data_IF_194228002488
#
_entry.id   IF_194228002488
#
_cell.length_a   1.000
_cell.length_b   1.000
_cell.length_c   1.000
_cell.angle_alpha   90.00
_cell.angle_beta   90.00
_cell.angle_gamma   90.00
#
_symmetry.space_group_name_H-M   'P 1'
#
loop_
_entity.id
_entity.type
_entity.pdbx_description
1 polymer ?
#
# COMPACT_ATOMS: atom_id res chain seq x y z
N UNK A 1 -23.87 18.00 40.40
CA UNK A 1 -22.38 17.65 40.34
C UNK A 1 -21.89 18.51 39.01
N UNK A 2 -21.08 19.70 39.45
CA UNK A 2 -20.32 20.54 38.30
C UNK A 2 -19.89 19.36 36.93
N UNK A 3 -20.38 19.24 36.00
CA UNK A 3 -19.49 18.75 34.66
C UNK A 3 -17.78 19.23 34.88
N UNK A 4 -17.34 18.13 34.59
CA UNK A 4 -15.81 17.79 34.53
C UNK A 4 -15.54 18.43 33.35
N UNK A 5 -15.14 19.87 33.22
CA UNK A 5 -14.87 20.81 31.86
C UNK A 5 -13.99 19.80 31.42
N UNK A 6 -14.04 19.87 30.37
CA UNK A 6 -13.10 19.43 29.16
C UNK A 6 -12.19 20.50 29.01
N UNK A 7 -10.61 20.52 29.39
CA UNK A 7 -9.86 21.69 29.03
C UNK A 7 -9.56 21.67 27.74
N UNK A 8 -9.38 20.80 26.61
CA UNK A 8 -9.50 20.91 25.15
C UNK A 8 -10.11 19.81 24.63
N UNK A 9 -11.57 20.24 24.71
CA UNK A 9 -12.90 19.73 24.08
C UNK A 9 -12.26 19.31 22.60
N UNK A 10 -12.18 19.93 21.74
CA UNK A 10 -11.86 19.91 20.35
C UNK A 10 -10.35 18.83 20.32
N UNK A 11 -9.25 19.21 20.45
CA UNK A 11 -8.31 18.13 20.53
C UNK A 11 -9.20 16.96 21.02
N UNK A 12 -9.80 16.41 22.16
CA UNK A 12 -10.34 15.43 22.69
C UNK A 12 -11.31 14.47 21.63
N UNK A 13 -11.78 15.48 21.43
CA UNK A 13 -12.86 14.90 20.18
C UNK A 13 -12.03 14.67 18.89
N UNK A 14 -11.26 15.45 18.55
CA UNK A 14 -9.87 14.79 17.59
C UNK A 14 -9.53 13.52 17.17
N UNK A 15 -8.89 13.33 19.32
CA UNK A 15 -8.01 12.62 19.49
C UNK A 15 -9.05 10.82 19.52
N UNK A 16 -10.28 11.15 19.42
CA UNK A 16 -11.33 10.18 19.17
C UNK A 16 -11.12 9.53 17.63
N UNK A 17 -10.71 10.15 17.12
CA UNK A 17 -10.81 10.07 15.48
C UNK A 17 -9.67 8.83 14.89
N UNK A 18 -8.94 8.78 16.58
CA UNK A 18 -7.53 7.39 16.08
C UNK A 18 -8.36 6.26 16.14
N UNK A 19 -9.54 6.32 16.84
CA UNK A 19 -10.12 4.84 17.31
C UNK A 19 -11.10 4.71 16.25
N UNK A 20 -11.69 5.45 15.36
CA UNK A 20 -12.76 5.09 14.25
C UNK A 20 -12.39 5.08 12.97
N UNK A 21 -13.20 4.25 12.40
CA UNK A 21 -12.49 3.36 11.11
C UNK A 21 -13.95 4.00 10.34
N UNK A 22 -13.09 4.73 9.14
CA UNK A 22 -13.89 5.08 8.22
C UNK A 22 -15.35 4.42 7.91
N UNK A 23 -16.42 4.49 7.43
CA UNK A 23 -18.04 3.89 7.15
C UNK A 23 -17.52 3.23 5.48
N UNK A 24 -16.32 2.72 5.35
CA UNK A 24 -16.50 2.10 3.90
C UNK A 24 -17.16 0.47 4.60
N UNK A 25 -18.00 0.66 3.62
CA UNK A 25 -18.90 -0.54 3.96
C UNK A 25 -18.15 -2.38 3.82
N UNK A 26 -18.14 -3.02 4.74
CA UNK A 26 -17.54 -4.27 4.60
C UNK A 26 -17.71 -5.12 3.66
N UNK A 27 -17.37 -4.56 2.22
CA UNK A 27 -17.35 -5.37 1.17
C UNK A 27 -16.07 -6.47 0.71
N UNK A 28 -15.87 -7.25 0.46
CA UNK A 28 -14.88 -7.88 0.49
C UNK A 28 -14.00 -7.55 -0.83
N UNK A 29 -14.60 -6.67 -1.46
CA UNK A 29 -14.00 -6.09 -2.69
C UNK A 29 -13.24 -4.47 -2.50
N UNK A 30 -13.35 -4.19 -1.59
CA UNK A 30 -12.79 -3.34 -0.61
C UNK A 30 -11.80 -3.13 0.49
N UNK A 31 -10.96 -2.24 0.19
CA UNK A 31 -9.70 -2.08 1.41
C UNK A 31 -10.68 -1.87 2.95
N UNK A 32 -9.73 -2.62 3.88
CA UNK A 32 -10.96 -2.67 4.86
C UNK A 32 -10.62 -0.86 5.47
N UNK A 33 -11.96 -0.49 6.04
CA UNK A 33 -11.66 0.80 6.59
C UNK A 33 -10.71 1.64 7.21
N UNK A 34 -9.95 2.32 7.24
CA UNK A 34 -8.76 3.45 7.92
C UNK A 34 -9.11 4.50 8.79
N UNK A 35 -8.18 4.49 9.84
CA UNK A 35 -8.57 5.28 11.18
C UNK A 35 -8.46 6.90 10.30
N UNK A 36 -9.66 7.33 10.97
CA UNK A 36 -9.77 8.86 10.12
C UNK A 36 -9.18 9.47 10.29
N UNK A 37 -8.10 9.60 11.33
CA UNK A 37 -6.76 10.64 11.39
C UNK A 37 -5.90 10.53 10.30
N UNK A 38 -5.56 9.26 10.15
CA UNK A 38 -4.55 8.67 9.40
C UNK A 38 -5.21 9.16 7.94
N UNK A 39 -6.21 9.04 7.31
CA UNK A 39 -6.89 9.31 5.78
C UNK A 39 -6.37 11.01 5.85
N UNK A 40 -7.22 12.44 7.16
CA UNK A 40 -6.84 12.84 7.27
C UNK A 40 -5.45 14.11 7.16
N UNK A 41 -4.46 13.28 8.03
CA UNK A 41 -2.95 13.31 7.63
C UNK A 41 -2.49 13.35 6.17
N UNK A 42 -3.13 12.28 5.67
CA UNK A 42 -1.88 12.16 4.41
C UNK A 42 -2.87 13.42 3.54
N UNK A 43 -4.44 13.25 3.91
CA UNK A 43 -4.82 14.84 3.15
C UNK A 43 -4.12 15.90 3.03
N UNK A 44 -3.92 16.18 4.33
CA UNK A 44 -2.94 17.87 5.08
C UNK A 44 -1.84 17.63 4.02
N UNK A 45 -0.82 16.61 4.24
CA UNK A 45 0.31 16.72 3.78
C UNK A 45 0.86 17.04 1.95
N UNK A 46 -0.60 15.79 1.15
CA UNK A 46 -0.62 16.31 0.26
C UNK A 46 -1.05 17.63 -0.55
N UNK A 47 -1.79 18.53 0.59
CA UNK A 47 -2.00 19.83 0.03
C UNK A 47 -1.08 20.52 0.29
N UNK A 48 0.38 20.26 1.36
CA UNK A 48 1.54 20.84 1.41
C UNK A 48 2.44 20.91 0.27
N UNK A 49 2.34 19.42 -0.33
CA UNK A 49 2.86 18.90 -1.29
C UNK A 49 2.81 19.41 -2.87
N UNK A 50 1.12 19.71 -2.70
CA UNK A 50 0.95 20.53 -4.13
C UNK A 50 1.54 21.66 -5.02
N UNK A 51 2.24 21.64 -6.05
CA UNK A 51 3.15 22.67 -6.63
C UNK A 51 2.32 24.09 -6.70
N UNK A 52 0.91 24.14 -7.05
CA UNK A 52 0.38 25.30 -6.93
C UNK A 52 -0.25 25.72 -5.92
N UNK A 53 0.58 25.32 -4.39
CA UNK A 53 -0.48 25.63 -3.46
C UNK A 53 0.97 26.53 -2.49
N UNK A 54 1.21 27.63 -1.96
CA UNK A 54 2.08 28.05 -1.30
C UNK A 54 2.09 27.86 0.46
N UNK A 55 2.79 27.79 1.00
CA UNK A 55 2.66 27.51 2.28
C UNK A 55 1.89 28.96 3.34
N UNK A 56 2.35 29.69 2.71
CA UNK A 56 2.06 31.45 2.74
C UNK A 56 0.79 31.54 2.40
N UNK A 57 -0.35 30.38 1.85
CA UNK A 57 -1.34 30.96 0.87
C UNK A 57 -2.78 30.35 1.61
N UNK A 58 -3.56 31.50 2.08
CA UNK A 58 -4.59 30.92 2.81
C UNK A 58 -5.54 29.88 2.17
N UNK A 59 -5.10 29.45 1.32
CA UNK A 59 -6.36 28.50 0.44
C UNK A 59 -5.12 27.31 1.29
N UNK A 60 -4.26 27.18 0.94
CA UNK A 60 -3.96 26.26 1.76
C UNK A 60 -3.93 26.07 2.93
N UNK A 61 -4.41 26.80 3.88
CA UNK A 61 -4.55 26.37 5.27
C UNK A 61 -6.13 26.56 5.35
N UNK A 62 -6.77 26.81 4.21
CA UNK A 62 -8.12 25.80 4.20
C UNK A 62 -8.24 25.30 3.46
N UNK A 63 -7.79 24.37 2.74
CA UNK A 63 -7.21 22.75 2.26
C UNK A 63 -7.22 21.86 3.03
N UNK A 64 -6.62 22.35 4.03
CA UNK A 64 -5.57 21.84 5.48
C UNK A 64 -6.78 20.98 6.67
N UNK A 65 -7.45 22.57 6.43
CA UNK A 65 -8.54 22.70 7.96
C UNK A 65 -9.75 21.86 7.01
N UNK A 66 -10.01 21.76 5.91
CA UNK A 66 -11.34 20.87 5.32
C UNK A 66 -11.10 20.04 5.04
N UNK A 67 -9.72 19.32 5.25
CA UNK A 67 -8.93 18.11 5.03
C UNK A 67 -9.02 17.08 6.32
N UNK A 68 -8.69 18.20 7.45
CA UNK A 68 -8.87 17.71 9.08
C UNK A 68 -10.02 17.61 8.89
N UNK A 69 -11.15 18.21 8.86
CA UNK A 69 -12.82 17.92 9.43
C UNK A 69 -13.94 17.38 8.36
N UNK A 70 -12.93 16.70 7.36
CA UNK A 70 -14.66 16.22 6.23
C UNK A 70 -15.06 15.30 6.81
N UNK A 71 -14.84 14.39 7.25
CA UNK A 71 -14.92 13.06 7.65
C UNK A 71 -15.14 13.00 9.39
N UNK A 72 -15.52 14.39 9.92
CA UNK A 72 -15.48 14.48 11.03
C UNK A 72 -16.92 14.16 11.82
N UNK A 73 -18.07 14.05 11.15
CA UNK A 73 -19.09 13.79 10.86
C UNK A 73 -19.25 11.73 11.21
N UNK A 74 -18.35 10.91 10.97
CA UNK A 74 -17.86 9.80 11.06
C UNK A 74 -17.79 9.71 12.48
N UNK A 75 -16.99 10.67 13.18
CA UNK A 75 -16.82 10.68 14.64
C UNK A 75 -18.34 10.28 15.44
N UNK A 76 -19.08 11.26 15.17
CA UNK A 76 -20.34 11.34 15.90
C UNK A 76 -21.16 9.79 15.67
N UNK A 77 -21.36 9.43 13.75
CA UNK A 77 -21.97 8.60 13.61
C UNK A 77 -21.52 7.26 13.95
N UNK A 78 -22.16 6.57 15.31
CA UNK A 78 -22.05 5.54 15.86
C UNK A 78 -22.87 4.80 15.20
N UNK A 79 -24.22 5.55 14.60
CA UNK A 79 -25.09 5.13 14.96
C UNK A 79 -26.05 5.76 13.17
N UNK A 80 -26.62 5.13 12.55
CA UNK A 80 -27.01 5.54 10.95
C UNK A 80 -27.79 6.66 10.70
N UNK A 81 -28.40 7.20 12.02
CA UNK A 81 -29.61 7.79 12.24
C UNK A 81 -29.28 9.17 12.39
N UNK A 82 -28.24 9.88 12.89
CA UNK A 82 -27.96 11.36 13.33
C UNK A 82 -27.68 11.90 12.17
N UNK A 83 -28.72 13.10 11.32
CA UNK A 83 -28.27 14.25 10.81
C UNK A 83 -26.93 15.37 10.89
N UNK A 84 -27.08 15.94 9.78
CA UNK A 84 -26.08 17.09 9.42
C UNK A 84 -26.24 17.84 10.74
N UNK A 85 -27.78 18.42 11.49
CA UNK A 85 -28.02 19.29 12.40
C UNK A 85 -27.16 18.84 13.65
N UNK A 86 -27.59 17.65 14.07
CA UNK A 86 -27.16 16.96 15.68
C UNK A 86 -25.14 17.00 15.53
N UNK A 87 -25.06 16.42 14.28
CA UNK A 87 -23.14 16.79 14.28
C UNK A 87 -22.62 18.11 14.26
N UNK A 88 -23.41 18.94 13.78
CA UNK A 88 -23.01 20.27 13.91
C UNK A 88 -23.39 20.68 15.77
N UNK A 89 -24.57 20.62 15.94
CA UNK A 89 -24.77 21.13 17.68
C UNK A 89 -23.55 20.17 18.16
N UNK A 90 -22.81 19.19 18.07
CA UNK A 90 -22.34 18.29 19.45
C UNK A 90 -20.88 18.88 18.56
N UNK A 91 -20.52 19.22 17.75
CA UNK A 91 -19.26 19.79 17.41
C UNK A 91 -19.21 21.61 17.86
N UNK A 92 -20.36 22.30 17.69
CA UNK A 92 -20.61 23.50 18.27
C UNK A 92 -20.06 23.71 19.63
N UNK A 93 -21.30 22.34 20.30
CA UNK A 93 -20.76 22.36 22.19
C UNK A 93 -19.48 22.17 22.78
N UNK A 94 -18.53 21.76 21.71
CA UNK A 94 -16.86 21.85 21.84
C UNK A 94 -16.53 22.67 21.57
N UNK A 95 -16.60 23.64 20.87
CA UNK A 95 -16.00 24.80 20.68
C UNK A 95 -16.23 26.29 21.01
N UNK A 96 -17.33 26.21 20.73
CA UNK A 96 -18.14 27.76 20.98
C UNK A 96 -18.14 28.35 22.49
N UNK A 97 -18.08 27.30 23.76
CA UNK A 97 -17.34 28.06 24.50
C UNK A 97 -15.54 28.51 25.18
N UNK A 98 -14.93 28.05 24.15
CA UNK A 98 -13.39 28.43 23.95
C UNK A 98 -13.12 29.48 22.73
N UNK A 99 -13.66 29.87 21.68
CA UNK A 99 -13.72 29.69 20.36
C UNK A 99 -14.88 29.57 19.20
N UNK A 100 -15.60 30.29 19.85
CA UNK A 100 -17.26 30.64 18.95
C UNK A 100 -17.06 31.23 17.64
N UNK A 101 -15.71 31.93 17.04
CA UNK A 101 -15.85 32.18 15.97
C UNK A 101 -14.90 30.90 14.97
N UNK A 102 -14.45 30.54 15.38
CA UNK A 102 -13.01 29.32 14.82
C UNK A 102 -14.49 28.35 14.35
N UNK A 103 -15.46 27.75 15.61
CA UNK A 103 -16.30 26.44 15.46
C UNK A 103 -17.22 27.30 13.89
N UNK A 104 -17.91 28.05 14.19
CA UNK A 104 -18.07 28.89 12.98
C UNK A 104 -17.38 28.55 11.84
N UNK A 105 -16.44 29.18 11.70
CA UNK A 105 -15.37 29.02 10.34
C UNK A 105 -15.12 27.64 10.11
N UNK A 106 -14.80 26.48 11.25
CA UNK A 106 -14.87 24.86 10.43
C UNK A 106 -16.25 24.12 10.21
N UNK A 107 -17.24 25.17 10.59
CA UNK A 107 -18.88 24.53 9.85
C UNK A 107 -18.87 25.02 8.56
N UNK A 108 -18.30 26.43 8.57
CA UNK A 108 -18.52 26.56 7.17
C UNK A 108 -18.04 26.09 6.57
N UNK A 109 -16.34 25.78 6.45
CA UNK A 109 -15.80 24.75 5.81
C UNK A 109 -16.30 23.29 5.40
N UNK A 110 -16.90 22.59 6.50
CA UNK A 110 -17.01 21.64 6.31
C UNK A 110 -18.74 21.51 4.96
N UNK A 111 -19.09 22.70 5.40
CA UNK A 111 -20.53 22.79 4.44
C UNK A 111 -20.03 22.94 3.26
N UNK A 112 -19.02 23.37 3.02
CA UNK A 112 -18.43 23.45 1.39
C UNK A 112 -18.30 22.69 1.12
N UNK A 113 -17.35 21.66 1.90
CA UNK A 113 -16.69 20.49 1.38
C UNK A 113 -18.12 19.73 1.10
N UNK A 114 -19.00 19.27 1.52
CA UNK A 114 -20.08 18.89 0.89
C UNK A 114 -21.45 18.71 -0.12
N UNK A 115 -21.03 20.37 -0.10
CA UNK A 115 -21.65 20.89 -1.47
C UNK A 115 -20.69 20.29 -2.78
N UNK A 116 -19.46 20.79 -2.56
CA UNK A 116 -18.55 20.47 -3.66
C UNK A 116 -18.54 21.21 -4.88
N UNK A 117 -19.01 22.84 -4.34
CA UNK A 117 -19.38 23.30 -5.85
C UNK A 117 -17.83 24.20 -6.02
N UNK A 118 -17.24 24.72 -4.82
CA UNK A 118 -16.08 25.74 -4.66
C UNK A 118 -15.11 25.06 -5.43
N UNK A 119 -13.86 25.42 -5.84
CA UNK A 119 -12.97 25.25 -6.60
C UNK A 119 -12.03 24.35 -5.06
N UNK A 120 -11.82 24.97 -4.38
CA UNK A 120 -11.66 24.46 -2.70
C UNK A 120 -12.28 23.19 -2.52
N UNK A 121 -13.26 23.18 -2.80
CA UNK A 121 -14.17 21.90 -1.98
C UNK A 121 -14.06 20.79 -3.26
N UNK A 122 -13.78 20.86 -4.35
CA UNK A 122 -13.33 19.88 -5.25
C UNK A 122 -11.72 19.58 -5.67
N UNK A 123 -10.87 20.29 -5.32
CA UNK A 123 -9.63 20.03 -4.67
C UNK A 123 -9.13 18.82 -3.80
N UNK A 124 -9.87 19.48 -2.30
CA UNK A 124 -10.00 18.95 -1.26
C UNK A 124 -10.74 17.17 -1.43
N UNK A 125 -11.76 17.18 -2.64
CA UNK A 125 -12.10 16.02 -2.99
C UNK A 125 -11.42 15.00 -3.30
N UNK A 126 -11.11 16.05 -4.33
CA UNK A 126 -9.89 15.16 -5.15
C UNK A 126 -8.25 14.38 -4.30
N UNK A 127 -8.11 15.26 -3.40
CA UNK A 127 -7.20 14.86 -2.54
C UNK A 127 -7.77 13.34 -1.66
N UNK A 128 -8.54 13.69 -1.56
CA UNK A 128 -9.59 12.48 -0.69
C UNK A 128 -9.62 10.88 -1.41
N UNK A 129 -9.49 11.40 -2.61
CA UNK A 129 -9.47 10.03 -3.47
C UNK A 129 -8.57 9.87 -4.33
N UNK A 130 -7.29 10.41 -4.08
CA UNK A 130 -5.71 10.36 -4.20
C UNK A 130 -5.53 9.50 -2.95
N UNK A 131 -5.76 9.93 -1.86
CA UNK A 131 -5.29 9.26 -0.63
C UNK A 131 -6.36 8.02 0.02
N UNK A 132 -7.21 7.70 -0.81
CA UNK A 132 -7.96 6.54 -1.36
C UNK A 132 -7.58 5.66 -1.84
N UNK A 133 -6.73 6.08 -2.78
CA UNK A 133 -5.89 5.35 -3.72
C UNK A 133 -4.86 4.57 -3.87
N UNK A 134 -3.98 5.94 -3.03
CA UNK A 134 -2.85 5.45 -2.36
C UNK A 134 -3.03 4.31 -1.44
N UNK A 135 -4.23 4.71 -0.50
CA UNK A 135 -4.50 3.61 0.81
C UNK A 135 -4.84 2.23 -0.03
N UNK A 136 -5.32 2.05 -0.82
CA UNK A 136 -5.54 1.01 -1.47
C UNK A 136 -4.37 0.10 -1.90
N UNK A 137 -3.58 0.50 -2.60
CA UNK A 137 -2.23 0.25 -3.32
C UNK A 137 -1.43 0.00 -1.71
N UNK A 138 -1.39 0.80 -0.80
CA UNK A 138 -0.81 0.19 0.49
C UNK A 138 -1.06 -1.45 0.83
N UNK A 139 -2.53 -0.98 1.28
CA UNK A 139 -3.04 -2.06 1.70
C UNK A 139 -2.45 -3.75 0.82
N UNK A 140 -2.81 -3.22 -0.47
CA UNK A 140 -2.10 -4.48 -1.47
C UNK A 140 -0.96 -5.22 -0.87
N UNK A 141 0.07 -4.24 -0.88
CA UNK A 141 1.45 -4.35 -0.83
C UNK A 141 1.31 -4.81 0.65
N UNK A 142 0.35 -4.82 1.62
CA UNK A 142 1.23 -5.79 2.94
C UNK A 142 -0.07 -6.33 3.11
N UNK A 143 -0.96 -6.79 2.58
CA UNK A 143 -2.43 -7.77 2.97
C UNK A 143 -2.00 -8.85 1.90
N UNK A 144 -1.17 -8.61 1.36
CA UNK A 144 -0.72 -10.28 0.39
C UNK A 144 -2.50 -10.03 -0.50
N UNK A 145 -3.24 -9.21 -0.43
CA UNK A 145 -4.45 -9.08 -1.67
C UNK A 145 -4.56 -8.51 -2.66
N UNK A 146 -5.12 -8.89 -3.40
CA UNK A 146 -4.90 -7.51 -4.86
C UNK A 146 -6.64 -7.45 -4.80
N UNK A 147 -6.96 -5.86 -4.93
CA UNK A 147 -8.66 -5.71 -4.84
C UNK A 147 -8.82 -5.93 -6.04
N UNK A 148 -10.46 -5.75 -6.93
CA UNK A 148 -10.66 -5.95 -8.18
C UNK A 148 -10.52 -4.61 -8.80
N UNK A 149 -10.52 -4.65 -10.52
CA UNK A 149 -9.48 -3.73 -10.62
C UNK A 149 -10.92 -2.50 -10.95
N UNK A 150 -11.98 -3.15 -11.26
CA UNK A 150 -13.30 -1.97 -11.10
C UNK A 150 -13.06 -1.16 -10.19
N UNK A 151 -12.77 -1.03 -9.25
CA UNK A 151 -12.58 -0.30 -7.65
C UNK A 151 -11.26 0.67 -7.77
N UNK A 152 -10.37 0.19 -8.58
CA UNK A 152 -9.10 0.89 -8.80
C UNK A 152 -9.53 1.86 -9.59
N UNK A 153 -9.92 1.12 -10.79
CA UNK A 153 -10.08 2.32 -11.77
C UNK A 153 -11.29 3.64 -11.66
N UNK A 154 -12.47 2.79 -10.67
CA UNK A 154 -13.08 4.24 -10.21
C UNK A 154 -12.35 5.42 -9.33
N UNK A 155 -11.44 4.81 -8.90
CA UNK A 155 -10.69 5.63 -7.92
C UNK A 155 -9.75 6.42 -8.73
N UNK A 156 -9.09 6.15 -9.65
CA UNK A 156 -8.29 6.99 -10.81
C UNK A 156 -9.21 7.67 -11.45
N UNK A 157 -10.31 7.33 -12.43
CA UNK A 157 -11.24 8.44 -12.99
C UNK A 157 -11.89 9.55 -12.33
N UNK A 158 -12.13 9.06 -10.75
CA UNK A 158 -12.08 10.57 -9.94
C UNK A 158 -11.07 11.78 -10.06
N UNK A 159 -9.89 11.68 -10.69
CA UNK A 159 -8.59 11.98 -10.60
C UNK A 159 -8.53 12.56 -11.60
N UNK A 160 -8.90 14.17 -11.79
CA UNK A 160 -8.55 14.76 -12.96
C UNK A 160 -7.50 15.69 -12.99
N UNK A 161 -6.63 16.67 -12.10
CA UNK A 161 -5.40 17.20 -11.96
C UNK A 161 -4.38 16.62 -12.32
N UNK A 162 -3.65 17.32 -13.24
CA UNK A 162 -2.69 16.75 -14.04
C UNK A 162 -1.57 16.58 -12.93
N UNK A 163 -1.76 17.40 -12.00
CA UNK A 163 -0.28 17.03 -10.84
C UNK A 163 -0.72 15.30 -10.15
N UNK A 164 -2.39 15.40 -9.74
CA UNK A 164 -2.88 14.13 -9.20
C UNK A 164 -2.69 13.16 -10.14
N UNK A 165 -2.78 13.25 -11.13
CA UNK A 165 -2.74 12.54 -12.14
C UNK A 165 -1.48 11.91 -12.35
N UNK A 166 -0.40 12.22 -12.60
CA UNK A 166 1.18 12.04 -11.85
C UNK A 166 1.15 10.61 -11.32
N UNK A 167 0.44 11.18 -9.86
CA UNK A 167 0.84 10.35 -8.60
C UNK A 167 0.11 8.75 -9.40
N UNK A 168 -0.73 9.03 -9.24
CA UNK A 168 -2.30 8.09 -9.70
C UNK A 168 -1.52 7.29 -10.59
N UNK A 169 -0.71 7.24 -11.95
CA UNK A 169 -0.02 6.90 -12.74
C UNK A 169 1.14 6.48 -12.06
N UNK A 170 2.07 6.83 -11.27
CA UNK A 170 2.71 6.10 -10.53
C UNK A 170 2.23 4.90 -9.37
N UNK A 171 1.34 5.34 -8.97
CA UNK A 171 0.87 4.24 -8.45
C UNK A 171 0.15 2.89 -9.11
N UNK A 172 -0.10 3.25 -10.08
CA UNK A 172 -0.43 2.15 -11.05
C UNK A 172 0.68 1.10 -11.06
N UNK A 173 1.79 1.99 -11.78
CA UNK A 173 2.58 1.39 -12.17
C UNK A 173 3.13 0.41 -11.06
N UNK A 174 3.38 1.00 -9.67
CA UNK A 174 3.96 0.17 -8.79
C UNK A 174 2.96 -0.94 -8.44
N UNK A 175 1.93 -0.79 -8.55
CA UNK A 175 0.53 -1.84 -8.62
C UNK A 175 0.77 -3.04 -9.62
N UNK A 176 1.16 -3.05 -10.92
CA UNK A 176 1.85 -3.43 -11.48
C UNK A 176 2.68 -4.62 -11.16
N UNK A 177 3.72 -3.94 -10.95
CA UNK A 177 5.12 -5.05 -10.20
C UNK A 177 4.17 -5.97 -8.66
N UNK A 178 3.85 -4.74 -7.98
CA UNK A 178 3.04 -5.72 -6.83
C UNK A 178 1.91 -6.94 -7.20
N UNK A 179 1.45 -6.58 -8.06
CA UNK A 179 0.60 -8.18 -8.97
C UNK A 179 1.50 -9.35 -9.48
N UNK A 180 2.28 -8.81 -10.13
CA UNK A 180 3.19 -9.56 -10.59
C UNK A 180 4.02 -10.46 -9.11
N UNK A 181 4.68 -9.66 -8.23
CA UNK A 181 4.99 -10.70 -7.01
C UNK A 181 3.63 -10.83 -6.24
N UNK A 182 2.63 -10.88 -6.23
CA UNK A 182 1.46 -11.36 -5.80
C UNK A 182 0.76 -12.66 -6.50
N UNK A 183 1.12 -12.90 -7.99
CA UNK A 183 0.49 -13.64 -9.07
C UNK A 183 2.03 -15.17 -8.92
N UNK A 184 2.66 -14.78 -8.00
CA UNK A 184 3.89 -15.40 -7.80
C UNK A 184 3.37 -16.29 -6.56
N UNK A 185 2.45 -17.43 -6.78
CA UNK A 185 2.49 -18.27 -5.17
C UNK A 185 3.57 -18.71 -4.19
N UNK A 186 3.73 -19.39 -3.20
CA UNK A 186 4.92 -19.68 -2.01
C UNK A 186 5.93 -20.15 -3.02
N UNK A 187 7.00 -19.98 -2.54
CA UNK A 187 8.30 -20.10 -3.05
C UNK A 187 8.84 -21.87 -1.39
N UNK A 188 8.91 -22.93 -2.11
CA UNK A 188 8.93 -23.80 -1.19
C UNK A 188 10.23 -24.55 -2.10
N UNK A 189 11.59 -24.53 -0.62
CA UNK A 189 12.86 -24.75 -0.84
C UNK A 189 12.67 -26.51 -0.16
N UNK A 190 13.36 -27.23 -1.04
CA UNK A 190 13.56 -28.73 -1.36
C UNK A 190 14.81 -29.10 -0.71
N UNK A 191 14.98 -29.37 0.48
CA UNK A 191 16.16 -29.70 0.89
C UNK A 191 16.47 -31.87 0.94
N UNK A 192 17.42 -31.95 1.15
CA UNK A 192 18.08 -33.54 0.83
C UNK A 192 19.83 -33.97 0.80
N UNK A 193 19.93 -34.76 1.19
CA UNK A 193 21.51 -35.02 1.04
C UNK A 193 21.32 -35.23 -0.91
N UNK A 194 23.12 -35.41 -1.40
CA UNK A 194 22.95 -35.71 -2.69
C UNK A 194 22.81 -37.21 -3.29
N UNK A 195 21.99 -37.03 -4.13
CA UNK A 195 21.26 -38.41 -4.73
C UNK A 195 20.36 -38.64 -3.98
N UNK A 196 19.69 -38.29 -3.32
CA UNK A 196 18.13 -37.93 -2.92
C UNK A 196 17.02 -37.89 -3.56
N UNK A 197 17.32 -37.66 -5.00
CA UNK A 197 15.92 -37.78 -5.95
C UNK A 197 15.45 -36.49 -5.61
N UNK A 198 15.64 -35.25 -4.95
CA UNK A 198 15.17 -34.00 -4.58
C UNK A 198 14.51 -33.66 -6.34
N UNK A 199 15.36 -32.96 -7.57
CA UNK A 199 15.03 -32.69 -8.72
C UNK A 199 13.80 -33.37 -9.04
N UNK A 200 14.14 -34.65 -8.72
CA UNK A 200 12.84 -35.82 -9.85
C UNK A 200 11.48 -35.70 -8.33
N UNK A 201 11.40 -35.21 -7.69
CA UNK A 201 10.68 -35.03 -6.63
C UNK A 201 10.04 -33.61 -6.81
N UNK A 202 11.01 -32.47 -6.82
CA UNK A 202 9.98 -31.63 -7.44
C UNK A 202 9.39 -31.10 -9.15
N UNK A 203 10.14 -31.90 -9.41
CA UNK A 203 9.52 -32.05 -11.03
C UNK A 203 8.02 -33.06 -10.83
N UNK A 204 8.22 -33.92 -10.24
CA UNK A 204 6.83 -34.51 -10.07
C UNK A 204 6.03 -33.55 -9.43
N UNK A 205 6.51 -32.84 -8.13
CA UNK A 205 5.13 -32.01 -7.34
C UNK A 205 5.26 -30.40 -8.72
N UNK A 206 5.57 -30.26 -9.37
CA UNK A 206 5.59 -29.06 -10.14
C UNK A 206 4.30 -29.46 -10.93
N UNK A 207 4.22 -30.69 -12.01
CA UNK A 207 3.67 -31.54 -12.82
C UNK A 207 2.04 -31.84 -11.89
N UNK A 208 1.98 -32.32 -11.01
CA UNK A 208 0.92 -32.67 -10.04
C UNK A 208 0.08 -31.45 -9.49
N UNK A 209 0.85 -29.88 -9.16
CA UNK A 209 0.13 -28.84 -8.72
C UNK A 209 0.45 -27.86 -9.39
N UNK A 210 1.41 -28.17 -10.52
CA UNK A 210 1.11 -26.76 -11.25
C UNK A 210 1.87 -25.96 -10.72
N UNK A 211 2.99 -26.23 -10.05
CA UNK A 211 4.10 -25.18 -9.49
C UNK A 211 5.42 -24.92 -10.97
N UNK A 212 5.65 -24.18 -10.67
CA UNK A 212 7.17 -23.80 -11.37
C UNK A 212 8.51 -25.00 -10.44
N UNK A 213 9.18 -25.33 -11.32
CA UNK A 213 9.99 -25.39 -10.27
C UNK A 213 11.63 -25.24 -11.11
N UNK A 214 12.54 -24.75 -10.75
CA UNK A 214 14.25 -24.11 -10.34
C UNK A 214 15.13 -25.07 -9.93
N UNK A 215 15.66 -25.64 -10.38
CA UNK A 215 17.04 -26.29 -9.79
C UNK A 215 18.06 -24.97 -9.84
N UNK A 216 18.88 -24.88 -9.43
CA UNK A 216 19.51 -23.30 -9.16
C UNK A 216 21.28 -24.55 -10.08
N UNK A 217 21.30 -25.61 -9.85
CA UNK A 217 22.32 -26.50 -10.74
C UNK A 217 22.32 -26.01 -12.05
N UNK A 218 20.85 -26.60 -12.57
CA UNK A 218 20.39 -26.42 -14.04
C UNK A 218 20.24 -24.95 -14.66
N UNK A 219 20.07 -23.90 -13.95
CA UNK A 219 20.21 -22.19 -13.92
C UNK A 219 21.58 -21.85 -13.99
N UNK A 220 22.38 -22.74 -13.31
CA UNK A 220 23.93 -21.79 -13.92
C UNK A 220 24.66 -22.94 -14.82
N UNK A 221 24.44 -23.92 -15.12
CA UNK A 221 24.43 -24.63 -16.22
C UNK A 221 24.00 -23.87 -17.72
N UNK A 222 22.81 -23.26 -17.44
CA UNK A 222 21.99 -22.37 -18.72
C UNK A 222 23.14 -21.07 -18.84
N UNK A 223 23.58 -20.67 -18.02
CA UNK A 223 24.52 -19.42 -17.70
C UNK A 223 25.93 -19.67 -18.31
N UNK A 224 25.97 -21.30 -17.87
CA UNK A 224 27.34 -21.54 -18.63
C UNK A 224 27.91 -21.71 -20.15
N UNK A 225 26.55 -22.34 -20.81
CA UNK A 225 26.32 -22.56 -21.71
C UNK A 225 25.92 -21.75 -22.69
N UNK A 226 25.30 -20.57 -22.14
CA UNK A 226 24.85 -19.49 -22.61
C UNK A 226 25.94 -18.45 -23.65
N UNK A 227 26.04 -18.50 -24.87
CA UNK A 227 27.04 -17.58 -25.52
C UNK A 227 27.01 -16.19 -24.88
N UNK A 228 25.54 -15.40 -25.08
CA UNK A 228 25.49 -14.27 -24.65
C UNK A 228 25.68 -14.18 -23.15
N UNK A 229 25.69 -15.00 -22.12
CA UNK A 229 26.24 -14.32 -20.89
C UNK A 229 27.16 -13.99 -20.38
N UNK A 230 27.13 -12.98 -19.97
CA UNK A 230 28.09 -12.27 -18.82
C UNK A 230 29.03 -13.08 -18.00
N UNK A 231 27.92 -13.99 -17.48
CA UNK A 231 28.49 -15.05 -16.33
C UNK A 231 29.23 -16.41 -16.66
N UNK A 232 29.02 -16.79 -17.91
CA UNK A 232 29.71 -17.64 -18.56
C UNK A 232 31.11 -18.09 -17.82
N UNK A 233 31.97 -16.67 -18.26
CA UNK A 233 33.43 -16.75 -18.09
C UNK A 233 33.51 -17.06 -16.55
N UNK A 234 32.97 -16.37 -15.62
CA UNK A 234 33.27 -16.65 -14.39
C UNK A 234 32.67 -18.17 -13.65
N UNK A 235 31.30 -18.56 -14.18
CA UNK A 235 31.15 -19.55 -13.96
C UNK A 235 32.18 -20.77 -14.19
N UNK A 236 32.80 -20.84 -15.71
CA UNK A 236 33.14 -21.89 -16.24
C UNK A 236 35.29 -22.14 -15.16
N UNK A 237 35.10 -20.62 -14.70
CA UNK A 237 36.68 -20.24 -14.17
C UNK A 237 36.29 -20.57 -12.77
N UNK A 238 35.17 -20.76 -11.77
CA UNK A 238 35.11 -21.09 -10.00
C UNK A 238 34.62 -22.80 -10.39
N UNK A 239 34.22 -23.46 -12.00
CA UNK A 239 34.36 -24.99 -11.77
C UNK A 239 35.38 -25.17 -11.77
N UNK A 240 36.41 -25.11 -12.64
CA UNK A 240 37.48 -25.70 -13.16
C UNK A 240 38.44 -25.49 -11.85
N UNK A 241 38.68 -24.20 -10.74
CA UNK A 241 39.00 -24.29 -9.65
C UNK A 241 38.36 -25.46 -8.72
N UNK A 242 37.16 -25.71 -8.91
CA UNK A 242 36.45 -26.70 -7.39
C UNK A 242 35.99 -25.44 -6.76
N UNK A 243 35.66 -23.96 -7.20
CA UNK A 243 35.42 -22.89 -6.00
C UNK A 243 33.66 -23.27 -5.98
N UNK A 244 32.87 -23.11 -4.89
CA UNK A 244 31.30 -22.79 -5.07
C UNK A 244 31.16 -21.32 -5.25
N UNK A 245 29.93 -21.08 -5.50
CA UNK A 245 29.48 -20.58 -6.59
C UNK A 245 29.16 -19.05 -5.18
N UNK A 246 29.52 -17.76 -5.47
CA UNK A 246 28.97 -17.01 -4.01
C UNK A 246 27.41 -16.78 -4.10
N UNK A 247 26.95 -16.47 -2.63
CA UNK A 247 25.81 -16.53 -2.06
C UNK A 247 25.05 -15.46 -3.09
N UNK A 248 25.88 -14.09 -3.37
CA UNK A 248 25.43 -13.03 -3.61
C UNK A 248 24.66 -13.06 -5.30
N UNK A 249 25.63 -14.15 -5.91
CA UNK A 249 25.61 -14.65 -7.35
C UNK A 249 24.00 -15.76 -7.50
N UNK A 250 24.55 -16.45 -6.65
CA UNK A 250 22.97 -17.29 -6.81
C UNK A 250 21.59 -16.84 -6.28
N UNK A 251 21.61 -15.37 -5.05
CA UNK A 251 20.57 -15.26 -5.20
C UNK A 251 20.14 -14.19 -6.34
N UNK A 252 20.98 -13.77 -7.29
CA UNK A 252 20.92 -12.42 -8.19
C UNK A 252 20.37 -13.78 -9.08
N UNK A 253 20.82 -14.78 -9.48
CA UNK A 253 20.38 -15.53 -10.83
C UNK A 253 18.65 -15.72 -10.17
N UNK A 254 18.51 -16.99 -9.12
CA UNK A 254 17.29 -17.19 -8.62
C UNK A 254 16.36 -15.88 -8.72
N UNK A 255 16.67 -14.80 -8.22
CA UNK A 255 15.60 -13.81 -8.19
C UNK A 255 15.48 -12.98 -9.77
N UNK A 256 16.34 -13.39 -10.77
CA UNK A 256 16.41 -12.81 -12.03
C UNK A 256 15.06 -14.13 -12.97
N UNK A 257 15.15 -15.50 -12.64
CA UNK A 257 14.21 -16.42 -12.92
C UNK A 257 13.35 -16.33 -12.24
N UNK A 258 12.50 -15.74 -11.07
CA UNK A 258 11.09 -16.25 -9.78
C UNK A 258 10.71 -14.68 -10.62
N UNK A 259 10.93 -13.72 -11.07
CA UNK A 259 10.82 -12.77 -11.52
C UNK A 259 9.74 -12.73 -12.64
N UNK A 260 10.24 -13.78 -13.52
CA UNK A 260 9.96 -14.12 -14.82
C UNK A 260 8.52 -15.18 -14.59
N UNK A 261 8.59 -15.85 -13.82
CA UNK A 261 7.64 -16.89 -13.42
C UNK A 261 6.16 -16.70 -12.67
N UNK A 262 5.39 -16.91 -13.46
CA UNK A 262 3.73 -16.92 -12.51
C UNK A 262 3.37 -18.17 -12.59
N UNK A 263 2.63 -17.95 -11.46
CA UNK A 263 2.05 -19.96 -11.13
C UNK A 263 1.65 -19.96 -9.77
N UNK A 264 1.07 -21.10 -9.25
CA UNK A 264 0.40 -21.42 -8.23
C UNK A 264 2.04 -21.85 -6.89
N UNK A 265 2.80 -21.93 -7.46
CA UNK A 265 3.75 -21.87 -6.33
C UNK A 265 4.83 -22.20 -6.71
N UNK A 266 6.04 -21.83 -6.45
CA UNK A 266 7.76 -22.19 -7.24
C UNK A 266 8.34 -23.15 -5.94
N UNK A 267 8.93 -24.10 -6.65
CA UNK A 267 9.72 -24.95 -5.87
C UNK A 267 10.80 -24.69 -6.45
N UNK A 268 12.15 -24.70 -5.32
CA UNK A 268 13.51 -24.48 -5.64
C UNK A 268 14.25 -25.81 -5.11
N UNK A 269 15.34 -26.35 -5.95
CA UNK A 269 16.24 -27.14 -5.18
C UNK A 269 17.75 -26.79 -5.50
N UNK A 270 18.46 -27.27 -4.68
CA UNK A 270 20.01 -26.75 -4.83
C UNK A 270 20.06 -25.41 -3.66
N UNK A 271 19.30 -24.92 -3.31
CA UNK A 271 19.46 -23.51 -2.71
C UNK A 271 18.04 -23.50 -1.62
N UNK A 272 18.35 -23.00 -0.49
CA UNK A 272 19.69 -22.76 -0.01
C UNK A 272 20.52 -23.56 0.31
N UNK A 273 21.80 -23.42 0.97
CA UNK A 273 22.76 -24.89 1.32
C UNK A 273 22.75 -24.56 2.80
N UNK A 274 22.73 -23.48 3.19
CA UNK A 274 22.91 -22.48 4.25
C UNK A 274 21.70 -21.67 5.08
N UNK A 275 21.80 -22.06 6.41
CA UNK A 275 20.83 -21.06 7.03
C UNK A 275 20.72 -19.36 6.16
N UNK A 276 22.48 -18.76 6.29
CA UNK A 276 22.66 -17.37 6.18
C UNK A 276 21.78 -17.51 4.31
N UNK A 277 22.34 -18.07 4.03
CA UNK A 277 21.89 -17.96 2.28
C UNK A 277 20.41 -17.56 2.15
N UNK A 278 19.20 -18.42 3.33
CA UNK A 278 18.09 -18.15 3.38
C UNK A 278 17.51 -17.01 3.74
N UNK A 279 18.35 -16.56 4.49
CA UNK A 279 18.02 -15.23 5.35
C UNK A 279 18.50 -14.10 4.38
N UNK A 280 19.54 -14.14 3.75
CA UNK A 280 20.01 -13.03 2.83
C UNK A 280 18.79 -13.30 1.34
N UNK A 281 18.76 -14.29 0.93
CA UNK A 281 17.09 -14.52 -0.04
C UNK A 281 15.97 -14.21 0.38
N UNK A 282 15.55 -14.02 1.56
CA UNK A 282 14.33 -12.77 2.35
C UNK A 282 14.60 -11.88 2.20
N UNK A 283 15.58 -11.14 2.38
CA UNK A 283 15.96 -9.37 2.49
C UNK A 283 15.55 -8.91 0.98
N UNK A 284 15.64 -9.74 -0.14
CA UNK A 284 16.25 -9.75 -0.99
C UNK A 284 15.26 -10.02 -2.32
N UNK A 285 14.58 -10.71 -2.05
CA UNK A 285 12.87 -11.45 -3.10
C UNK A 285 11.81 -11.11 -2.06
#
# INVERSE_FOLDING_TARGET
MPCLAVPLPFPEARHKTRYIRGATQHRHQVPPPELLQIHADLMARLCYMHPSLSIEDRDVNKAVMMSMIHDLDQVIANKKDWGEREIIAYLETRLKSTNPALAQALFNLWKEYGANETCLAKFSREIADLARFHRAFTHEKRAQRIFPFPYIERLRLAIDSEWFQVMADSILKARIVVKEIHNSGPIFFVFGGPGSGKTFVCEQMAAAHGFKHISLAALIEEEAHSPSSAHRSFINTSRSQGSSMPMSFSISLLKHKIRRMYGPGILIDGFPETLGELREFEQQV
#
